data_IF_615131265011
#
_entry.id   IF_615131265011
#
_cell.length_a   1.000
_cell.length_b   1.000
_cell.length_c   1.000
_cell.angle_alpha   90.00
_cell.angle_beta   90.00
_cell.angle_gamma   90.00
#
_symmetry.space_group_name_H-M   'P 1'
#
loop_
_entity.id
_entity.type
_entity.pdbx_description
1 polymer ?
#
# COMPACT_ATOMS: atom_id res chain seq x y z
N UNK A 1 25.19 37.32 2.12
CA UNK A 1 23.51 37.14 2.58
C UNK A 1 23.00 35.56 2.00
N UNK A 2 23.15 34.91 3.44
CA UNK A 2 22.67 33.55 3.63
C UNK A 2 20.93 33.65 4.22
N UNK A 3 19.60 33.99 3.34
CA UNK A 3 18.84 33.72 3.74
C UNK A 3 18.55 32.14 4.55
N UNK A 4 18.53 32.26 6.06
CA UNK A 4 18.22 30.82 6.72
C UNK A 4 17.00 30.48 6.48
N UNK A 5 17.08 28.94 5.48
CA UNK A 5 16.22 28.39 5.12
C UNK A 5 15.23 27.74 6.37
N UNK A 6 13.53 28.48 6.04
CA UNK A 6 12.85 28.24 7.19
C UNK A 6 13.16 26.81 8.01
N UNK A 7 12.77 26.91 9.00
CA UNK A 7 13.15 25.76 10.21
C UNK A 7 12.54 24.37 9.44
N UNK A 8 10.95 24.38 9.48
CA UNK A 8 10.53 23.35 8.86
C UNK A 8 11.17 22.63 7.51
N UNK A 9 11.69 23.47 6.47
CA UNK A 9 12.22 23.28 5.64
C UNK A 9 13.72 22.67 5.98
N UNK A 10 14.44 22.89 6.59
CA UNK A 10 15.80 22.65 7.07
C UNK A 10 15.13 20.77 7.62
N UNK A 11 14.04 20.81 8.20
CA UNK A 11 14.23 19.12 9.15
C UNK A 11 13.70 18.17 8.45
N UNK A 12 13.26 18.70 7.10
CA UNK A 12 12.37 18.05 5.94
C UNK A 12 13.87 17.44 4.97
N UNK A 13 14.64 18.48 4.68
CA UNK A 13 16.21 18.20 3.99
C UNK A 13 16.66 17.18 4.92
N UNK A 14 16.42 17.35 6.48
CA UNK A 14 17.15 16.27 7.20
C UNK A 14 17.09 14.80 6.98
N UNK A 15 15.38 14.55 7.05
CA UNK A 15 14.36 13.91 6.48
C UNK A 15 14.69 12.71 5.23
N UNK A 16 15.04 14.07 3.89
CA UNK A 16 15.16 13.26 3.07
C UNK A 16 16.56 13.10 2.68
N UNK A 17 17.79 13.95 3.39
CA UNK A 17 18.93 13.40 3.55
C UNK A 17 19.33 12.02 4.18
N UNK A 18 18.51 11.55 5.54
CA UNK A 18 18.55 10.91 5.79
C UNK A 18 17.92 9.30 5.05
N UNK A 19 16.99 9.54 4.48
CA UNK A 19 16.23 8.44 3.16
C UNK A 19 17.60 8.23 2.02
N UNK A 20 17.99 9.52 2.04
CA UNK A 20 19.24 9.24 0.83
C UNK A 20 20.36 8.53 1.14
N UNK A 21 21.07 8.92 2.47
CA UNK A 21 22.09 7.91 3.05
C UNK A 21 21.50 6.49 3.34
N UNK A 22 20.17 6.35 3.95
CA UNK A 22 19.74 4.46 4.22
C UNK A 22 19.72 3.83 2.74
N UNK A 23 19.44 4.46 1.10
CA UNK A 23 19.74 3.89 0.32
C UNK A 23 20.65 3.78 -0.06
N UNK A 24 21.77 4.84 0.22
CA UNK A 24 22.92 4.82 -0.37
C UNK A 24 23.93 3.85 0.06
N UNK A 25 23.30 3.32 1.78
CA UNK A 25 24.27 2.29 2.47
C UNK A 25 23.60 1.19 2.19
N UNK A 26 22.27 1.39 1.66
CA UNK A 26 21.90 -0.43 1.26
C UNK A 26 22.56 -0.98 -0.19
N UNK A 27 22.58 0.41 -1.47
CA UNK A 27 23.39 -0.28 -2.44
C UNK A 27 24.74 -0.39 -2.21
N UNK A 28 25.60 0.40 -1.34
CA UNK A 28 26.94 0.18 -1.12
C UNK A 28 27.48 -1.51 -0.45
N UNK A 29 26.94 -1.09 0.63
CA UNK A 29 26.89 -2.16 1.49
C UNK A 29 26.43 -3.71 0.93
N UNK A 30 25.04 -3.53 -0.25
CA UNK A 30 24.49 -4.75 -1.00
C UNK A 30 25.67 -5.01 -2.01
N UNK A 31 26.14 -4.03 -2.71
CA UNK A 31 27.13 -4.22 -3.66
C UNK A 31 28.41 -5.33 -3.26
N UNK A 32 29.44 -4.80 -1.84
CA UNK A 32 30.24 -5.20 -1.13
C UNK A 32 30.14 -6.87 -0.54
N UNK A 33 28.51 -7.15 -0.29
CA UNK A 33 28.18 -8.25 0.07
C UNK A 33 28.19 -9.30 -1.56
N UNK A 34 27.54 -8.41 -2.58
CA UNK A 34 27.03 -9.55 -3.56
C UNK A 34 28.93 -9.59 -4.16
N UNK A 35 29.39 -8.96 -4.11
CA UNK A 35 31.00 -8.71 -5.03
C UNK A 35 31.55 -9.84 -3.99
N UNK A 36 31.61 -10.33 -2.47
CA UNK A 36 32.45 -10.75 -2.11
C UNK A 36 32.03 -12.05 -1.73
N UNK A 37 30.54 -12.11 -1.53
CA UNK A 37 29.90 -13.90 -1.09
C UNK A 37 28.82 -14.05 -2.18
N UNK A 38 28.49 -13.16 -2.96
CA UNK A 38 27.95 -13.25 -4.23
C UNK A 38 26.11 -14.40 -3.61
N UNK A 39 26.09 -13.72 -2.04
CA UNK A 39 24.61 -14.33 -1.34
C UNK A 39 23.51 -13.47 -1.52
N UNK A 40 23.47 -12.56 -2.28
CA UNK A 40 22.34 -11.66 -2.25
C UNK A 40 21.61 -11.83 -3.24
N UNK A 41 22.12 -12.43 -4.39
CA UNK A 41 21.22 -12.67 -5.92
C UNK A 41 20.10 -11.89 -6.26
N UNK A 42 21.02 -10.45 -6.45
CA UNK A 42 20.53 -9.67 -7.30
C UNK A 42 21.78 -8.19 -7.45
N UNK A 43 21.54 -8.46 -9.14
CA UNK A 43 22.49 -7.79 -9.29
C UNK A 43 22.50 -5.87 -9.56
N UNK A 44 21.49 -5.82 -8.82
CA UNK A 44 21.90 -4.32 -8.57
C UNK A 44 21.02 -3.92 -6.97
N UNK A 45 22.17 -4.50 -5.74
CA UNK A 45 21.21 -4.37 -4.59
C UNK A 45 20.65 -2.90 -4.13
N UNK A 46 19.99 -2.57 -3.34
CA UNK A 46 18.77 -3.59 -2.93
C UNK A 46 17.97 -4.27 -4.11
N UNK A 47 17.74 -3.61 -5.08
CA UNK A 47 16.73 -3.95 -6.23
C UNK A 47 17.23 -5.38 -6.98
N UNK A 48 16.35 -6.34 -7.31
CA UNK A 48 16.62 -7.16 -8.35
C UNK A 48 16.18 -6.25 -9.95
N UNK A 49 17.15 -5.61 -10.53
CA UNK A 49 17.35 -5.31 -11.58
C UNK A 49 18.29 -5.60 -12.20
N UNK A 50 18.20 -5.16 -13.19
CA UNK A 50 19.42 -5.80 -14.63
C UNK A 50 19.77 -3.69 -15.07
N UNK A 51 21.04 -3.60 -15.34
CA UNK A 51 21.44 -2.09 -15.98
C UNK A 51 21.11 -2.54 -17.53
N UNK A 52 20.22 -1.47 -17.95
CA UNK A 52 20.09 -1.62 -19.04
C UNK A 52 19.40 -0.24 -19.51
N UNK A 53 19.92 1.11 -20.00
CA UNK A 53 19.58 2.20 -20.44
C UNK A 53 19.21 2.12 -21.82
N UNK A 54 17.47 2.59 -21.99
CA UNK A 54 16.64 2.46 -23.55
C UNK A 54 15.45 3.31 -23.35
N UNK A 55 15.35 3.18 -24.57
CA UNK A 55 13.85 4.26 -24.85
C UNK A 55 13.09 3.40 -25.64
N UNK A 56 11.71 3.58 -25.61
CA UNK A 56 10.76 2.77 -26.18
C UNK A 56 9.51 3.60 -26.74
N UNK A 57 8.36 2.65 -27.19
CA UNK A 57 7.17 3.71 -27.68
C UNK A 57 6.92 4.31 -26.54
N UNK A 58 6.52 3.69 -24.99
CA UNK A 58 6.45 4.80 -24.07
C UNK A 58 6.91 5.60 -23.73
N UNK A 59 7.56 5.91 -24.03
CA UNK A 59 9.14 6.76 -23.56
C UNK A 59 8.36 8.50 -23.50
N UNK A 60 7.77 8.65 -24.95
CA UNK A 60 7.55 9.86 -24.97
C UNK A 60 6.42 10.17 -24.43
N UNK A 61 5.13 9.20 -24.25
CA UNK A 61 3.90 9.26 -23.55
C UNK A 61 3.82 9.39 -22.00
N UNK A 62 4.87 9.48 -21.38
CA UNK A 62 5.58 9.24 -20.01
C UNK A 62 5.84 10.55 -19.70
N UNK A 63 6.91 11.04 -20.84
CA UNK A 63 7.40 12.57 -20.50
C UNK A 63 6.61 13.29 -20.56
N UNK A 64 5.42 13.18 -21.32
CA UNK A 64 4.47 13.98 -21.56
C UNK A 64 3.43 13.97 -20.59
N UNK A 65 3.11 12.77 -20.02
CA UNK A 65 2.02 12.53 -18.77
C UNK A 65 2.94 13.26 -17.42
N UNK A 66 4.18 13.24 -17.12
CA UNK A 66 5.52 13.73 -15.90
C UNK A 66 4.46 15.18 -16.17
N UNK A 67 4.91 15.83 -17.46
CA UNK A 67 5.06 17.43 -17.63
C UNK A 67 3.69 17.76 -17.32
N UNK A 68 2.97 17.29 -18.06
CA UNK A 68 1.66 17.87 -18.13
C UNK A 68 0.74 17.18 -16.37
N UNK A 69 1.23 16.12 -15.56
CA UNK A 69 0.75 15.93 -14.63
C UNK A 69 1.36 17.41 -13.38
N UNK A 70 2.62 17.27 -13.46
CA UNK A 70 3.38 18.13 -12.97
C UNK A 70 2.23 19.83 -13.20
N UNK A 71 2.69 19.96 -14.18
CA UNK A 71 2.01 21.89 -14.67
C UNK A 71 1.16 21.51 -14.31
N UNK A 72 -0.43 20.86 -14.52
CA UNK A 72 -1.69 21.05 -14.14
C UNK A 72 -2.45 20.11 -13.50
N UNK A 73 -2.21 19.22 -13.02
CA UNK A 73 -1.80 18.15 -12.29
C UNK A 73 -2.60 18.72 -10.96
N UNK A 74 -2.05 19.69 -10.11
CA UNK A 74 -2.46 20.26 -8.95
C UNK A 74 -3.43 21.15 -9.29
N UNK A 75 -3.55 22.01 -10.43
CA UNK A 75 -4.53 23.17 -10.66
C UNK A 75 -5.83 22.27 -10.86
N UNK A 76 -5.74 21.18 -11.42
CA UNK A 76 -6.71 20.07 -12.18
C UNK A 76 -7.66 19.92 -10.47
N UNK A 77 -6.83 19.11 -9.64
CA UNK A 77 -6.87 18.81 -8.74
C UNK A 77 -7.93 19.41 -7.41
N UNK A 78 -7.39 20.65 -7.51
CA UNK A 78 -8.04 21.35 -6.60
C UNK A 78 -9.15 21.77 -7.22
N UNK A 79 -9.52 22.32 -8.75
CA UNK A 79 -10.82 22.54 -9.10
C UNK A 79 -12.06 21.59 -9.78
N UNK A 80 -11.77 20.58 -10.17
CA UNK A 80 -12.38 19.52 -10.49
C UNK A 80 -13.61 19.05 -9.95
N UNK A 81 -14.86 18.70 -10.20
CA UNK A 81 -15.81 18.05 -8.99
C UNK A 81 -15.17 16.65 -8.58
N UNK A 82 -15.34 16.33 -7.55
CA UNK A 82 -15.16 15.17 -7.11
C UNK A 82 -15.27 14.04 -7.80
N UNK A 83 -16.43 13.69 -8.46
CA UNK A 83 -16.63 13.10 -9.47
C UNK A 83 -15.57 12.57 -10.29
N UNK A 84 -15.53 13.64 -11.25
CA UNK A 84 -14.62 13.68 -12.15
C UNK A 84 -13.05 13.52 -11.83
N UNK A 85 -12.63 13.81 -10.61
CA UNK A 85 -11.52 13.79 -9.85
C UNK A 85 -10.73 12.34 -10.28
N UNK A 86 -11.44 11.45 -9.44
CA UNK A 86 -11.12 9.77 -9.59
C UNK A 86 -11.21 9.04 -10.82
N UNK A 87 -11.94 9.33 -11.42
CA UNK A 87 -11.68 8.59 -12.90
C UNK A 87 -10.94 9.14 -13.56
N UNK A 88 -10.75 10.32 -13.35
CA UNK A 88 -8.97 11.53 -14.26
C UNK A 88 -8.01 10.43 -13.46
N UNK A 89 -7.68 10.52 -12.07
CA UNK A 89 -6.71 10.07 -11.62
C UNK A 89 -6.57 8.99 -11.87
N UNK A 90 -7.74 7.52 -12.24
CA UNK A 90 -7.12 6.87 -11.94
C UNK A 90 -6.86 6.65 -13.78
N UNK A 91 -7.73 6.86 -14.91
CA UNK A 91 -7.15 7.16 -16.23
C UNK A 91 -5.59 7.54 -15.98
N UNK A 92 -5.19 8.67 -15.05
CA UNK A 92 -3.78 9.26 -15.64
C UNK A 92 -3.15 8.27 -15.32
N UNK A 93 -3.16 7.58 -14.07
CA UNK A 93 -2.27 6.39 -13.15
C UNK A 93 -2.37 5.20 -14.16
N UNK A 94 -3.49 4.80 -14.60
CA UNK A 94 -2.91 4.16 -15.94
C UNK A 94 -2.68 4.03 -16.77
N UNK A 95 -2.75 5.06 -17.13
CA UNK A 95 -1.81 5.68 -18.74
C UNK A 95 -0.20 5.73 -18.27
N UNK A 96 0.10 6.36 -17.32
CA UNK A 96 1.54 6.36 -16.74
C UNK A 96 1.95 5.17 -16.28
N UNK A 97 1.25 4.07 -15.60
CA UNK A 97 1.78 2.67 -15.38
C UNK A 97 1.99 1.84 -17.12
N UNK A 98 1.19 2.35 -18.08
CA UNK A 98 0.61 1.59 -19.18
C UNK A 98 2.44 1.75 -19.93
N UNK A 99 2.84 3.88 -20.32
CA UNK A 99 3.63 4.59 -20.49
C UNK A 99 4.92 3.66 -20.19
N UNK A 100 5.13 3.50 -18.70
CA UNK A 100 6.10 3.23 -18.25
C UNK A 100 6.32 1.45 -18.74
N UNK A 101 5.96 0.52 -18.80
CA UNK A 101 5.33 -0.93 -19.52
C UNK A 101 6.03 -0.41 -20.86
N UNK A 102 5.27 -0.13 -21.29
CA UNK A 102 5.49 0.23 -23.21
C UNK A 102 7.16 0.93 -23.52
N UNK A 103 7.81 1.17 -22.29
CA UNK A 103 9.27 1.42 -22.80
C UNK A 103 9.84 0.66 -23.41
N UNK A 104 9.87 -0.78 -22.44
CA UNK A 104 10.43 -1.78 -23.07
C UNK A 104 9.52 -2.78 -24.36
N UNK A 105 8.53 -1.97 -24.69
CA UNK A 105 7.59 -2.07 -25.75
C UNK A 105 6.45 -3.15 -25.30
N UNK A 106 5.13 -3.68 -25.81
CA UNK A 106 4.00 -4.18 -25.53
C UNK A 106 4.65 -5.94 -25.48
N UNK A 107 5.62 -6.14 -25.59
CA UNK A 107 6.10 -7.84 -26.02
C UNK A 107 6.87 -8.10 -25.08
N UNK A 108 7.62 -7.32 -24.68
CA UNK A 108 8.52 -7.50 -23.44
C UNK A 108 7.88 -7.02 -22.08
N UNK A 109 7.35 -5.75 -21.93
CA UNK A 109 7.08 -4.53 -20.76
C UNK A 109 5.41 -5.18 -20.84
N UNK A 110 4.71 -5.71 -21.41
CA UNK A 110 3.32 -6.42 -21.24
C UNK A 110 3.29 -8.27 -21.60
N UNK A 111 3.08 -8.15 -22.44
CA UNK A 111 2.60 -9.35 -22.94
C UNK A 111 3.28 -10.34 -21.92
N UNK A 112 4.61 -10.68 -21.92
CA UNK A 112 5.75 -11.82 -21.35
C UNK A 112 6.32 -11.40 -20.13
N UNK A 113 5.76 -10.72 -19.29
CA UNK A 113 6.02 -10.19 -18.16
C UNK A 113 5.18 -11.33 -17.16
N UNK A 114 4.20 -11.78 -16.94
CA UNK A 114 3.58 -12.72 -16.31
C UNK A 114 3.67 -14.33 -17.18
N UNK A 115 4.51 -14.70 -18.13
CA UNK A 115 4.71 -15.47 -18.56
C UNK A 115 5.68 -15.90 -18.47
N UNK A 116 6.74 -15.58 -17.84
CA UNK A 116 7.75 -15.53 -17.56
C UNK A 116 7.95 -17.36 -16.83
N UNK A 117 9.18 -18.32 -16.58
CA UNK A 117 9.11 -19.18 -16.26
C UNK A 117 8.81 -19.16 -14.29
N UNK A 118 8.91 -18.22 -13.83
CA UNK A 118 8.25 -18.14 -12.18
C UNK A 118 6.88 -17.67 -12.14
N UNK A 119 6.31 -17.49 -13.19
CA UNK A 119 4.60 -16.38 -12.97
C UNK A 119 3.68 -17.21 -12.97
N UNK A 120 1.97 -17.21 -12.97
CA UNK A 120 0.81 -17.46 -12.67
C UNK A 120 0.51 -18.38 -14.13
N UNK A 121 1.88 -17.67 -15.31
CA UNK A 121 0.33 -18.37 -16.28
C UNK A 121 1.03 -19.67 -16.94
N UNK A 122 2.20 -19.81 -16.15
CA UNK A 122 2.57 -21.16 -16.68
C UNK A 122 2.26 -22.48 -16.10
N UNK A 123 1.03 -22.36 -15.19
CA UNK A 123 0.68 -23.67 -14.66
C UNK A 123 -1.22 -23.63 -14.96
N UNK A 124 -1.71 -22.31 -15.77
CA UNK A 124 -3.44 -22.22 -15.90
C UNK A 124 -3.86 -23.55 -16.16
N UNK A 125 -3.51 -24.28 -17.03
CA UNK A 125 -3.32 -25.92 -17.70
C UNK A 125 -3.70 -26.92 -16.67
N UNK A 126 -2.81 -27.05 -15.47
CA UNK A 126 -2.78 -27.45 -14.00
C UNK A 126 -4.02 -27.08 -13.43
N UNK A 127 -5.04 -26.28 -13.76
CA UNK A 127 -5.94 -25.90 -12.87
C UNK A 127 -7.70 -26.35 -13.68
N UNK A 128 -7.93 -27.42 -14.47
CA UNK A 128 -8.61 -27.94 -15.25
C UNK A 128 -9.90 -28.07 -13.94
N UNK A 129 -9.29 -29.24 -13.47
CA UNK A 129 -9.80 -29.11 -12.19
C UNK A 129 -9.78 -28.60 -11.11
N UNK A 130 -10.48 -27.46 -10.91
CA UNK A 130 -10.46 -26.29 -9.28
C UNK A 130 -10.16 -26.92 -8.02
N UNK A 131 -11.15 -27.43 -7.92
CA UNK A 131 -11.35 -28.56 -6.49
C UNK A 131 -10.14 -29.48 -6.29
N UNK A 132 -9.52 -30.05 -7.46
CA UNK A 132 -8.85 -31.19 -6.97
C UNK A 132 -7.69 -30.26 -7.04
N UNK A 133 -7.32 -29.37 -7.71
CA UNK A 133 -6.08 -28.55 -7.98
C UNK A 133 -5.84 -27.81 -6.54
N UNK A 134 -6.58 -27.57 -6.20
CA UNK A 134 -6.69 -26.86 -4.10
C UNK A 134 -6.77 -27.52 -3.70
N UNK A 135 -6.99 -29.06 -3.23
CA UNK A 135 -6.60 -30.27 -2.60
C UNK A 135 -4.76 -30.55 -2.57
N UNK A 136 -4.49 -30.62 -3.85
CA UNK A 136 -3.58 -31.25 -4.33
C UNK A 136 -2.03 -29.77 -4.32
N UNK A 137 -2.81 -28.50 -3.69
CA UNK A 137 -1.76 -27.32 -3.65
C UNK A 137 -0.74 -27.36 -3.29
N UNK A 138 -0.63 -27.93 -1.56
CA UNK A 138 0.36 -28.18 -0.72
C UNK A 138 1.56 -29.43 -1.65
N UNK A 139 0.97 -30.55 -1.78
CA UNK A 139 2.02 -31.40 -2.51
C UNK A 139 2.98 -30.79 -3.01
N UNK A 140 2.47 -29.85 -4.05
CA UNK A 140 3.78 -28.79 -4.84
C UNK A 140 4.35 -27.65 -4.57
N UNK A 141 4.07 -27.22 -3.48
CA UNK A 141 5.29 -26.37 -2.63
C UNK A 141 6.21 -26.46 -2.25
N UNK A 142 7.32 -27.35 -2.07
CA UNK A 142 8.74 -27.94 -2.12
C UNK A 142 9.07 -28.19 -3.12
N UNK A 143 10.37 -27.71 -2.84
CA UNK A 143 11.66 -27.17 -3.93
C UNK A 143 11.62 -29.37 -4.86
N UNK A 144 11.81 -30.25 -4.05
CA UNK A 144 12.17 -31.73 -4.07
C UNK A 144 10.71 -32.41 -4.38
N UNK A 145 9.43 -31.40 -4.10
CA UNK A 145 8.22 -32.08 -5.26
C UNK A 145 8.39 -32.46 -6.39
N UNK A 146 7.47 -33.84 -6.40
CA UNK A 146 7.32 -33.47 -8.43
C UNK A 146 6.56 -33.13 -8.88
N UNK A 147 6.88 -32.30 -10.08
CA UNK A 147 6.00 -31.13 -10.65
C UNK A 147 5.81 -29.70 -9.95
N UNK A 148 7.01 -29.38 -8.75
CA UNK A 148 6.82 -28.47 -8.11
C UNK A 148 6.33 -27.16 -8.42
N UNK A 149 5.72 -26.29 -7.94
CA UNK A 149 4.68 -25.33 -8.37
C UNK A 149 6.36 -24.08 -8.89
N UNK A 150 6.03 -23.35 -10.05
CA UNK A 150 7.01 -21.90 -10.03
C UNK A 150 6.89 -21.10 -8.94
N UNK A 151 8.27 -20.35 -8.52
CA UNK A 151 8.31 -19.47 -7.50
C UNK A 151 7.38 -19.01 -6.99
N UNK A 152 6.76 -18.08 -8.08
CA UNK A 152 5.34 -17.09 -7.27
C UNK A 152 4.16 -17.88 -6.90
N UNK A 153 4.10 -19.39 -7.89
CA UNK A 153 2.53 -19.88 -6.96
C UNK A 153 2.73 -20.42 -5.81
N UNK A 154 4.21 -20.93 -5.75
CA UNK A 154 4.62 -21.51 -4.23
C UNK A 154 4.87 -20.69 -3.22
N UNK A 155 4.94 -19.42 -3.48
CA UNK A 155 5.02 -18.25 -2.74
C UNK A 155 4.04 -18.07 -2.41
N UNK A 156 2.62 -18.05 -3.13
CA UNK A 156 1.20 -17.30 -2.64
C UNK A 156 -0.06 -18.10 -2.32
N UNK A 157 -0.79 -17.78 -1.46
CA UNK A 157 -2.05 -18.81 -1.89
C UNK A 157 -2.69 -18.05 -3.04
N UNK A 158 -3.44 -19.92 -3.41
CA UNK A 158 -4.23 -19.87 -4.43
C UNK A 158 -4.71 -18.81 -5.14
N UNK A 159 -5.31 -17.94 -4.65
CA UNK A 159 -6.47 -17.29 -4.97
C UNK A 159 -5.45 -16.10 -6.01
N UNK A 160 -4.78 -15.86 -6.08
CA UNK A 160 -3.43 -15.19 -7.14
C UNK A 160 -3.30 -15.88 -8.23
N UNK A 161 -3.30 -17.43 -8.19
CA UNK A 161 -3.55 -17.81 -9.54
C UNK A 161 -4.91 -18.42 -10.07
N UNK A 162 -5.71 -18.86 -9.14
CA UNK A 162 -7.21 -18.25 -9.67
C UNK A 162 -7.79 -17.54 -9.98
N UNK A 163 -7.20 -16.15 -10.15
CA UNK A 163 -7.91 -14.89 -10.41
C UNK A 163 -7.25 -14.85 -12.29
N UNK A 164 -5.92 -15.41 -12.56
CA UNK A 164 -5.78 -15.95 -13.74
C UNK A 164 -6.20 -17.15 -14.61
N UNK A 165 -6.93 -18.13 -13.78
CA UNK A 165 -7.13 -19.16 -14.42
C UNK A 165 -8.32 -18.80 -15.07
N UNK A 166 -9.17 -17.83 -13.64
CA UNK A 166 -10.62 -16.95 -14.18
C UNK A 166 -11.25 -16.11 -15.62
N UNK A 167 -9.69 -15.78 -15.52
CA UNK A 167 -9.59 -14.63 -16.95
C UNK A 167 -9.32 -15.77 -17.67
N UNK A 168 -8.59 -16.77 -18.07
CA UNK A 168 -8.47 -17.00 -19.15
C UNK A 168 -9.93 -18.22 -19.56
N UNK A 169 -10.29 -18.80 -18.47
CA UNK A 169 -11.81 -19.49 -18.56
C UNK A 169 -12.59 -18.40 -19.33
N UNK A 170 -12.83 -16.79 -19.23
CA UNK A 170 -13.90 -15.80 -19.84
C UNK A 170 -13.06 -15.60 -20.94
N UNK A 171 -11.80 -16.19 -21.20
CA UNK A 171 -11.54 -15.87 -22.95
C UNK A 171 -10.50 -14.62 -23.01
N UNK A 172 -10.32 -14.21 -21.51
CA UNK A 172 -8.64 -13.03 -21.25
C UNK A 172 -7.72 -13.92 -21.40
N UNK A 173 -7.05 -14.48 -21.89
CA UNK A 173 -6.00 -15.33 -22.38
C UNK A 173 -4.60 -15.16 -22.22
N UNK A 174 -3.97 -14.95 -22.09
CA UNK A 174 -2.61 -15.05 -21.86
C UNK A 174 -2.14 -13.39 -21.31
N UNK A 175 -0.88 -13.35 -21.48
CA UNK A 175 -0.06 -12.65 -21.06
C UNK A 175 -0.17 -11.18 -21.03
N UNK A 176 -1.12 -10.61 -22.11
CA UNK A 176 -0.86 -9.54 -22.49
C UNK A 176 -2.60 -9.01 -21.79
N UNK A 177 -3.61 -9.92 -21.62
CA UNK A 177 -4.72 -9.60 -21.13
C UNK A 177 -4.19 -9.48 -19.64
N UNK A 178 -3.84 -10.32 -18.81
CA UNK A 178 -3.37 -10.58 -17.48
C UNK A 178 -2.26 -9.24 -17.11
N UNK A 179 -1.63 -8.57 -17.91
CA UNK A 179 -0.87 -7.81 -17.71
C UNK A 179 -1.32 -6.61 -17.75
N UNK A 180 -2.90 -6.53 -18.83
CA UNK A 180 -3.46 -5.41 -18.69
C UNK A 180 -4.54 -4.87 -17.39
N UNK A 181 -5.24 -6.41 -17.18
CA UNK A 181 -5.51 -6.68 -15.41
C UNK A 181 -4.75 -6.02 -14.78
N UNK A 182 -3.64 -6.39 -14.76
CA UNK A 182 -2.97 -5.94 -13.02
C UNK A 182 -2.66 -4.48 -13.25
N UNK A 183 -2.44 -3.92 -14.87
CA UNK A 183 -1.87 -2.64 -14.44
C UNK A 183 -3.69 -1.54 -14.40
N UNK A 184 -4.50 -2.19 -15.24
CA UNK A 184 -6.03 -1.36 -15.36
C UNK A 184 -6.71 -1.33 -13.42
N UNK A 185 -6.53 -2.84 -12.79
CA UNK A 185 -6.90 -3.35 -11.40
C UNK A 185 -6.04 -2.02 -10.45
N UNK A 186 -4.62 -2.73 -11.01
CA UNK A 186 -3.42 -1.90 -9.84
C UNK A 186 -3.56 -0.19 -9.72
N UNK A 187 -3.81 0.09 -10.93
CA UNK A 187 -4.17 1.35 -10.89
C UNK A 187 -4.97 1.62 -9.99
N UNK A 188 -6.26 1.22 -9.76
CA UNK A 188 -7.43 1.45 -8.69
C UNK A 188 -6.73 1.79 -7.60
N UNK A 189 -5.47 1.43 -6.78
CA UNK A 189 -5.34 1.76 -5.61
C UNK A 189 -5.37 3.13 -5.31
N UNK A 190 -5.05 4.15 -6.27
CA UNK A 190 -4.74 5.47 -6.07
C UNK A 190 -6.08 5.95 -5.95
N UNK A 191 -7.44 5.35 -6.37
CA UNK A 191 -8.41 5.95 -5.65
C UNK A 191 -9.02 5.44 -4.26
N UNK A 192 -8.64 4.23 -4.05
CA UNK A 192 -8.96 3.99 -2.81
C UNK A 192 -8.20 4.25 -1.99
N UNK A 193 -7.02 4.92 -1.99
CA UNK A 193 -6.13 5.48 -1.13
C UNK A 193 -6.71 7.20 -1.05
N UNK A 194 -7.19 7.51 -2.43
CA UNK A 194 -8.15 8.89 -2.27
C UNK A 194 -9.36 9.02 -1.41
N UNK A 195 -10.10 8.26 -1.35
CA UNK A 195 -11.05 8.11 -0.80
C UNK A 195 -10.99 7.57 0.63
N UNK A 196 -9.73 6.79 0.68
CA UNK A 196 -9.45 6.71 2.75
C UNK A 196 -8.86 7.87 3.24
N UNK A 197 -7.94 8.64 2.48
CA UNK A 197 -7.98 10.48 2.78
C UNK A 197 -8.76 10.99 3.03
N UNK A 198 -10.09 10.89 2.21
CA UNK A 198 -10.91 11.90 1.87
C UNK A 198 -11.76 11.23 3.32
N UNK A 199 -12.07 10.36 3.36
CA UNK A 199 -13.08 9.54 4.84
C UNK A 199 -12.50 10.07 6.10
N UNK A 200 -11.35 10.14 6.29
CA UNK A 200 -10.50 9.76 7.46
C UNK A 200 -9.83 11.25 7.58
N UNK A 201 -9.69 11.71 7.14
CA UNK A 201 -9.00 13.78 7.22
C UNK A 201 -10.08 15.10 6.40
N UNK A 202 -9.63 14.85 5.48
CA UNK A 202 -10.74 16.06 4.60
C UNK A 202 -10.37 15.70 3.13
N UNK A 203 -11.12 16.78 1.79
CA UNK A 203 -11.06 16.03 0.96
C UNK A 203 -9.88 17.29 0.08
N UNK A 204 -9.25 18.46 1.03
CA UNK A 204 -8.55 18.70 0.05
C UNK A 204 -7.32 18.30 0.76
N UNK A 205 -6.50 17.64 1.34
CA UNK A 205 -5.42 16.68 1.69
C UNK A 205 -5.58 15.24 0.34
N UNK A 206 -6.96 15.20 -0.14
CA UNK A 206 -7.15 14.23 -0.51
C UNK A 206 -6.54 14.32 -1.84
N UNK A 207 -7.07 15.52 -2.33
CA UNK A 207 -6.97 16.60 -3.59
C UNK A 207 -5.82 16.84 -4.06
N UNK A 208 -5.00 17.24 -2.93
CA UNK A 208 -3.35 18.01 -2.84
C UNK A 208 -2.60 16.24 -3.28
N UNK A 209 -2.72 14.87 -2.70
CA UNK A 209 -2.19 13.90 -2.65
C UNK A 209 -2.63 13.49 -4.03
N UNK A 210 -3.58 13.43 -4.87
CA UNK A 210 -4.30 12.99 -6.46
C UNK A 210 -2.49 12.66 -7.21
N UNK A 211 -2.29 13.96 -7.47
CA UNK A 211 -1.35 14.12 -8.55
C UNK A 211 0.48 13.42 -8.01
N UNK A 212 0.32 13.58 -6.69
CA UNK A 212 1.43 12.90 -6.03
C UNK A 212 1.39 11.44 -6.11
N UNK A 213 0.02 10.51 -6.16
CA UNK A 213 -0.31 9.06 -6.01
C UNK A 213 -0.35 8.80 -7.52
N UNK A 214 -0.41 9.56 -8.58
CA UNK A 214 -0.89 9.44 -9.65
C UNK A 214 1.11 9.21 -10.76
N UNK A 215 2.16 9.96 -10.31
CA UNK A 215 3.64 10.10 -10.46
C UNK A 215 4.25 9.39 -9.66
N UNK A 216 3.50 8.31 -8.21
CA UNK A 216 4.21 7.40 -7.64
C UNK A 216 5.73 6.58 -7.61
N UNK A 217 6.71 6.66 -7.65
CA UNK A 217 7.82 6.04 -8.33
C UNK A 217 7.28 4.38 -8.09
N UNK A 218 6.25 4.20 -6.74
CA UNK A 218 5.44 2.45 -7.16
C UNK A 218 5.62 2.03 -8.44
N UNK A 219 4.75 2.98 -9.26
CA UNK A 219 4.57 2.66 -10.94
C UNK A 219 5.51 1.93 -11.06
N UNK A 220 6.66 2.07 -11.32
CA UNK A 220 8.26 1.10 -11.94
C UNK A 220 7.63 0.09 -11.61
N UNK A 221 7.32 -0.74 -10.29
CA UNK A 221 6.93 -1.74 -10.16
C UNK A 221 6.06 -2.38 -10.37
N UNK A 222 4.53 -1.42 -10.45
CA UNK A 222 3.28 -1.68 -10.59
C UNK A 222 3.18 -2.35 -12.15
N UNK A 223 3.88 -1.69 -12.94
CA UNK A 223 4.05 -2.16 -14.24
C UNK A 223 3.46 -3.98 -14.67
N UNK A 224 2.55 -4.22 -15.14
CA UNK A 224 2.31 -5.93 -15.64
C UNK A 224 2.70 -6.45 -14.15
N UNK A 225 2.26 -6.31 -13.16
CA UNK A 225 2.55 -6.94 -11.77
C UNK A 225 1.53 -7.89 -11.24
N UNK A 226 1.48 -8.77 -10.99
CA UNK A 226 0.34 -9.40 -9.95
C UNK A 226 0.09 -8.62 -8.58
N UNK A 227 1.17 -8.21 -7.88
CA UNK A 227 1.20 -7.24 -6.61
C UNK A 227 0.91 -6.38 -6.89
N UNK A 228 0.50 -5.54 -8.12
CA UNK A 228 0.06 -4.33 -7.81
C UNK A 228 -1.80 -4.23 -8.04
N UNK A 229 -2.17 -5.21 -8.27
CA UNK A 229 -3.00 -6.22 -8.10
C UNK A 229 -3.75 -6.16 -6.77
N UNK A 230 -2.65 -7.10 -6.41
CA UNK A 230 -2.79 -7.36 -4.67
C UNK A 230 -3.31 -6.39 -3.59
N UNK A 231 -2.15 -5.24 -4.09
CA UNK A 231 -1.98 -3.79 -3.36
C UNK A 231 -3.51 -2.91 -3.85
N UNK A 232 -4.26 -3.60 -4.77
CA UNK A 232 -5.49 -2.28 -5.15
C UNK A 232 -6.67 -3.05 -3.98
N UNK A 233 -6.36 -4.48 -4.14
CA UNK A 233 -7.70 -5.28 -3.42
C UNK A 233 -7.19 -4.78 -1.66
N UNK A 234 -6.30 -4.84 -1.32
CA UNK A 234 -5.63 -4.40 -0.11
C UNK A 234 -6.47 -3.10 0.08
N UNK A 235 -5.86 -1.62 -1.06
CA UNK A 235 -6.36 -0.65 -0.51
C UNK A 235 -8.01 -0.36 -0.64
N UNK A 236 -8.69 -1.27 -1.65
CA UNK A 236 -10.21 -1.09 -1.41
C UNK A 236 -10.63 -1.50 -0.07
N UNK A 237 -10.19 -2.50 0.28
CA UNK A 237 -10.41 -3.27 1.65
C UNK A 237 -10.09 -2.13 2.86
N UNK A 238 -9.19 -1.44 2.87
CA UNK A 238 -8.91 -0.09 3.82
C UNK A 238 -9.96 0.85 3.38
N UNK A 239 -10.34 1.25 2.45
CA UNK A 239 -11.25 2.23 1.72
C UNK A 239 -12.71 2.02 2.61
N UNK A 240 -13.18 0.74 1.94
CA UNK A 240 -14.51 -0.06 2.50
C UNK A 240 -14.53 0.56 3.44
N UNK A 241 -13.86 0.13 4.66
CA UNK A 241 -13.39 -0.13 6.09
C UNK A 241 -13.08 1.72 7.02
N UNK A 242 -13.31 1.98 5.72
CA UNK A 242 -13.06 3.50 6.46
C UNK A 242 -14.05 4.43 6.30
N UNK A 243 -14.80 3.89 5.19
CA UNK A 243 -16.47 4.39 4.79
C UNK A 243 -17.64 3.42 5.66
N UNK A 244 -16.59 2.39 6.23
CA UNK A 244 -17.55 1.51 6.98
C UNK A 244 -18.16 2.29 8.12
N UNK A 245 -16.60 2.91 8.71
CA UNK A 245 -17.04 3.36 10.19
C UNK A 245 -17.61 4.83 10.20
N UNK A 246 -17.10 5.56 9.04
CA UNK A 246 -17.27 6.53 9.54
C UNK A 246 -18.70 7.09 8.83
N UNK A 247 -19.62 6.26 7.75
CA UNK A 247 -20.90 6.67 7.17
C UNK A 247 -21.85 5.09 8.12
N UNK A 248 -21.17 4.36 8.87
CA UNK A 248 -22.26 3.14 9.80
C UNK A 248 -22.91 2.45 8.45
N UNK A 249 -22.14 2.00 7.28
CA UNK A 249 -22.60 1.10 6.41
C UNK A 249 -22.23 -0.26 6.81
N UNK A 250 -23.40 -0.97 7.05
CA UNK A 250 -23.17 -2.75 7.08
C UNK A 250 -22.63 -3.09 5.87
N UNK A 251 -23.20 -2.98 4.74
CA UNK A 251 -22.90 -3.35 3.55
C UNK A 251 -21.29 -3.19 2.84
N UNK A 252 -21.02 -1.96 3.43
CA UNK A 252 -19.60 -1.55 3.16
C UNK A 252 -18.63 -2.14 3.86
N UNK A 253 -19.45 -2.50 5.06
CA UNK A 253 -18.50 -3.74 6.46
C UNK A 253 -18.03 -4.55 5.69
N UNK A 254 -19.22 -5.52 5.58
CA UNK A 254 -19.30 -6.63 4.81
C UNK A 254 -18.28 -6.69 3.47
N UNK A 255 -18.47 -6.18 2.21
CA UNK A 255 -17.35 -5.86 1.23
C UNK A 255 -16.20 -5.50 1.74
N UNK A 256 -15.64 -4.16 2.49
CA UNK A 256 -14.55 -4.33 3.25
C UNK A 256 -14.10 -5.86 4.03
N UNK A 257 -14.65 -6.65 4.46
CA UNK A 257 -14.32 -7.66 5.36
C UNK A 257 -13.82 -9.34 4.36
N UNK A 258 -14.78 -9.01 3.24
CA UNK A 258 -14.81 -9.99 2.00
C UNK A 258 -13.19 -9.68 1.44
N UNK A 259 -13.29 -8.29 0.75
CA UNK A 259 -11.89 -7.88 0.09
C UNK A 259 -10.45 -8.17 1.31
N UNK A 260 -10.74 -8.20 2.30
CA UNK A 260 -9.67 -8.58 3.58
C UNK A 260 -9.21 -10.37 3.36
N UNK A 261 -10.29 -11.10 3.87
CA UNK A 261 -10.52 -12.22 3.67
C UNK A 261 -9.32 -12.38 2.21
N UNK A 262 -10.36 -12.04 0.71
CA UNK A 262 -9.34 -12.45 -0.46
C UNK A 262 -7.81 -11.76 0.11
N UNK A 263 -7.47 -10.75 0.38
CA UNK A 263 -6.00 -10.37 0.40
C UNK A 263 -5.06 -11.40 1.24
N UNK A 264 -5.34 -11.99 2.47
CA UNK A 264 -4.96 -13.15 2.92
C UNK A 264 -4.77 -14.39 1.81
N UNK A 265 -5.55 -14.68 1.11
CA UNK A 265 -5.69 -15.14 0.24
C UNK A 265 -4.55 -15.06 -1.55
N UNK A 266 -4.50 -13.86 -1.54
CA UNK A 266 -3.48 -13.01 -2.40
C UNK A 266 -2.30 -13.56 -1.68
N UNK A 267 -1.98 -13.06 -0.93
CA UNK A 267 -0.43 -13.24 -0.35
C UNK A 267 -0.07 -13.80 1.22
N UNK A 268 0.32 -14.21 1.59
CA UNK A 268 0.51 -14.30 3.36
C UNK A 268 1.43 -13.12 3.23
N UNK A 269 2.28 -12.21 2.69
CA UNK A 269 2.81 -10.85 3.72
C UNK A 269 1.67 -9.78 3.63
N UNK A 270 0.60 -9.51 2.84
CA UNK A 270 -0.67 -8.82 3.23
C UNK A 270 -1.73 -9.10 4.16
N UNK A 271 -1.33 -9.81 5.18
CA UNK A 271 -1.56 -10.06 6.64
C UNK A 271 -1.39 -9.01 7.51
N UNK A 272 0.10 -8.36 6.89
CA UNK A 272 0.36 -7.30 7.26
C UNK A 272 -0.32 -6.19 7.59
N UNK A 273 -1.44 -5.63 6.24
CA UNK A 273 -2.57 -4.89 6.61
C UNK A 273 -3.46 -4.81 7.20
N UNK A 274 -3.04 -5.81 8.83
CA UNK A 274 -4.17 -5.71 9.43
C UNK A 274 -3.70 -4.17 10.13
N UNK A 275 -2.27 -3.93 10.58
CA UNK A 275 -1.44 -2.97 11.06
C UNK A 275 -2.63 -1.87 10.57
N UNK A 276 -3.04 -1.29 9.13
CA UNK A 276 -3.58 -0.82 8.58
C UNK A 276 -4.89 -0.61 9.03
N UNK A 277 -6.06 -1.44 8.64
CA UNK A 277 -6.97 -1.58 9.11
C UNK A 277 -7.32 -1.19 10.74
N UNK A 278 -6.04 -1.53 11.56
CA UNK A 278 -6.46 -1.40 12.97
C UNK A 278 -6.13 -0.26 13.36
N UNK A 279 -5.57 0.74 12.76
CA UNK A 279 -5.46 2.21 12.74
C UNK A 279 -6.64 2.86 12.06
N UNK A 280 -7.11 2.45 10.89
CA UNK A 280 -8.43 2.86 10.80
C UNK A 280 -9.66 2.42 11.67
N UNK A 281 -9.67 1.39 12.54
CA UNK A 281 -10.64 1.19 13.40
C UNK A 281 -10.56 2.66 14.67
N UNK A 282 -9.10 2.44 15.06
CA UNK A 282 -8.65 3.12 15.79
C UNK A 282 -9.20 5.05 15.38
N UNK A 283 -8.66 5.65 14.42
CA UNK A 283 -9.38 6.75 13.92
C UNK A 283 -11.06 6.27 14.38
N UNK A 284 -11.85 5.82 13.28
CA UNK A 284 -12.97 5.78 13.53
C UNK A 284 -13.59 5.25 14.62
N UNK A 285 -12.93 4.91 15.97
CA UNK A 285 -13.39 4.17 17.03
C UNK A 285 -14.81 4.71 18.07
N UNK A 286 -14.98 6.40 18.05
CA UNK A 286 -16.14 6.70 17.98
C UNK A 286 -17.46 5.81 16.95
N UNK A 287 -17.64 5.80 16.02
CA UNK A 287 -18.07 5.31 15.30
C UNK A 287 -18.47 3.85 15.03
N UNK A 288 -17.58 2.87 15.47
CA UNK A 288 -17.78 1.64 15.88
C UNK A 288 -18.27 1.58 16.89
N UNK A 289 -17.83 2.52 18.12
CA UNK A 289 -18.34 2.26 19.51
C UNK A 289 -20.25 2.71 19.39
N UNK A 290 -20.28 3.49 19.13
CA UNK A 290 -21.79 3.65 18.65
C UNK A 290 -22.72 2.78 17.97
N UNK A 291 -21.84 1.87 17.45
CA UNK A 291 -22.87 0.68 16.28
C UNK A 291 -21.63 -0.55 16.25
N UNK A 292 -21.18 -0.97 17.27
CA UNK A 292 -20.83 -1.97 17.26
C UNK A 292 -21.24 -3.47 16.22
N UNK A 293 -22.03 -3.18 16.00
CA UNK A 293 -22.84 -4.18 14.70
C UNK A 293 -22.63 -4.21 13.51
N UNK A 294 -21.55 -3.27 13.25
CA UNK A 294 -20.96 -3.56 11.94
C UNK A 294 -19.76 -4.42 11.98
N UNK A 295 -19.43 -5.15 13.26
CA UNK A 295 -18.41 -5.96 13.39
C UNK A 295 -19.04 -7.39 13.00
N UNK A 296 -19.85 -7.45 12.60
CA UNK A 296 -20.45 -8.64 12.49
C UNK A 296 -20.91 -9.15 11.16
N UNK A 297 -21.00 -8.14 9.82
CA UNK A 297 -20.72 -8.04 8.47
C UNK A 297 -19.55 -7.98 8.15
N UNK A 298 -18.25 -7.45 8.99
CA UNK A 298 -17.19 -6.85 8.73
C UNK A 298 -16.39 -8.69 8.93
N UNK A 299 -16.54 -9.83 9.97
CA UNK A 299 -16.30 -10.37 10.27
C UNK A 299 -16.84 -11.77 9.28
N UNK A 300 -18.38 -11.55 9.38
CA UNK A 300 -18.97 -12.76 8.21
C UNK A 300 -18.47 -12.45 6.57
N UNK A 301 -18.23 -11.26 6.51
CA UNK A 301 -17.66 -10.66 4.76
C UNK A 301 -15.93 -11.74 5.02
N UNK A 302 -15.08 -11.32 6.16
CA UNK A 302 -13.70 -11.61 5.98
C UNK A 302 -13.49 -13.34 6.04
N UNK A 303 -14.35 -14.03 6.99
CA UNK A 303 -14.62 -15.34 6.90
C UNK A 303 -14.78 -15.90 5.65
N UNK A 304 -15.96 -15.52 4.41
CA UNK A 304 -16.11 -16.29 3.09
C UNK A 304 -14.83 -16.61 2.50
N UNK A 305 -14.12 -15.96 2.19
CA UNK A 305 -13.09 -16.71 1.42
C UNK A 305 -11.87 -17.50 1.89
N UNK A 306 -11.69 -17.67 3.53
CA UNK A 306 -11.05 -18.74 4.11
C UNK A 306 -11.93 -19.66 4.11
N UNK A 307 -12.94 -19.53 4.30
CA UNK A 307 -14.64 -21.00 4.47
C UNK A 307 -14.48 -21.50 3.07
N UNK A 308 -14.54 -20.57 1.77
CA UNK A 308 -14.54 -21.58 1.06
C UNK A 308 -13.25 -21.88 0.51
N UNK A 309 -12.01 -21.62 0.54
CA UNK A 309 -11.11 -22.50 -0.36
C UNK A 309 -10.74 -23.28 1.02
N UNK A 310 -11.20 -23.44 2.29
CA UNK A 310 -10.52 -24.62 3.28
C UNK A 310 -11.83 -25.67 3.43
N UNK A 311 -12.86 -25.33 2.80
CA UNK A 311 -13.98 -26.30 2.28
C UNK A 311 -13.47 -27.02 0.54
N UNK A 312 -13.12 -26.43 0.03
CA UNK A 312 -12.80 -26.78 -1.42
C UNK A 312 -11.34 -27.30 -0.87
N UNK A 313 -10.53 -27.77 0.00
CA UNK A 313 -9.70 -28.55 0.67
C UNK A 313 -8.44 -27.80 0.44
N UNK A 314 -7.94 -26.83 0.55
CA UNK A 314 -6.68 -26.12 1.19
C UNK A 314 -6.46 -25.54 2.43
N UNK A 315 -5.90 -25.99 2.66
CA UNK A 315 -5.10 -25.17 3.92
C UNK A 315 -4.31 -24.46 4.52
N UNK A 316 -4.71 -23.61 4.78
CA UNK A 316 -3.53 -22.39 4.51
C UNK A 316 -2.37 -22.53 5.93
N UNK A 317 -2.68 -23.21 6.48
CA UNK A 317 -1.75 -22.94 7.88
C UNK A 317 -0.63 -24.09 7.20
N UNK A 318 -0.98 -25.20 7.07
CA UNK A 318 -0.44 -25.96 5.89
C UNK A 318 0.59 -25.75 5.20
N UNK A 319 -0.07 -24.88 4.04
CA UNK A 319 0.58 -24.50 2.99
C UNK A 319 1.62 -23.44 3.26
N UNK A 320 1.24 -22.50 4.61
CA UNK A 320 2.53 -21.54 5.02
C UNK A 320 3.51 -21.98 5.47
N UNK A 321 3.64 -23.43 6.38
CA UNK A 321 4.59 -23.86 7.01
C UNK A 321 5.58 -24.47 5.91
N UNK A 322 4.86 -24.97 4.80
CA UNK A 322 6.01 -25.21 3.90
C UNK A 322 6.30 -24.53 3.19
N UNK A 323 5.88 -23.16 2.88
CA UNK A 323 6.57 -21.98 2.48
C UNK A 323 7.61 -21.61 3.38
N UNK A 324 7.45 -21.54 4.20
CA UNK A 324 8.87 -21.18 5.45
C UNK A 324 9.80 -22.27 4.91
N UNK A 325 9.59 -23.90 5.34
CA UNK A 325 10.40 -24.64 4.31
C UNK A 325 11.19 -24.21 2.97
N UNK A 326 10.29 -23.84 1.88
CA UNK A 326 10.21 -23.75 0.56
C UNK A 326 11.14 -22.46 0.15
N UNK A 327 11.29 -21.39 1.67
CA UNK A 327 11.87 -19.98 1.58
C UNK A 327 13.60 -20.15 1.85
N UNK A 328 13.57 -21.49 3.10
CA UNK A 328 14.79 -21.51 3.59
C UNK A 328 15.50 -22.66 2.13
N UNK A 329 14.59 -23.68 1.82
CA UNK A 329 15.67 -24.24 0.39
C UNK A 329 15.78 -23.45 -1.01
N UNK A 330 15.20 -22.20 -0.79
CA UNK A 330 15.21 -21.49 -2.14
C UNK A 330 16.11 -20.31 -1.83
N UNK A 331 16.90 -19.40 -3.05
CA UNK A 331 17.21 -18.22 -2.29
C UNK A 331 17.43 -17.23 -1.03
N UNK A 332 16.06 -17.52 -0.39
CA UNK A 332 15.86 -17.15 0.95
C UNK A 332 16.64 -17.42 2.01
N UNK A 333 17.36 -18.97 1.74
CA UNK A 333 17.55 -19.54 2.65
C UNK A 333 19.27 -19.29 3.01
N UNK A 334 20.13 -18.52 2.01
CA UNK A 334 21.24 -18.44 1.73
C UNK A 334 21.45 -16.64 1.76
N UNK A 335 20.23 -16.09 1.45
CA UNK A 335 20.32 -14.27 1.35
C UNK A 335 20.04 -13.73 3.05
N UNK A 336 21.21 -13.08 3.72
CA UNK A 336 21.82 -12.75 4.61
C UNK A 336 20.47 -12.22 5.23
N UNK A 337 20.17 -12.06 6.41
CA UNK A 337 18.74 -11.69 6.74
C UNK A 337 18.74 -10.45 6.87
N UNK A 338 19.95 -10.15 8.04
CA UNK A 338 20.31 -8.73 8.68
C UNK A 338 20.02 -7.74 8.06
N UNK A 339 20.63 -7.78 6.47
CA UNK A 339 20.87 -7.00 5.34
C UNK A 339 19.30 -6.24 4.66
N UNK A 340 18.73 -7.56 4.92
CA UNK A 340 16.75 -7.22 4.24
C UNK A 340 16.25 -6.33 5.61
N UNK A 341 16.59 -6.87 6.74
CA UNK A 341 16.00 -5.94 7.40
C UNK A 341 15.42 -3.99 7.63
N UNK A 342 16.91 -3.78 6.83
CA UNK A 342 16.70 -2.29 6.89
C UNK A 342 16.75 -2.14 5.28
N UNK A 343 17.42 -2.81 4.38
CA UNK A 343 17.26 -2.68 3.10
C UNK A 343 16.41 -2.73 2.52
N UNK A 344 14.83 -3.49 3.34
CA UNK A 344 13.70 -3.03 2.71
C UNK A 344 12.94 -1.86 3.26
N UNK A 345 13.28 -1.07 4.40
CA UNK A 345 13.71 0.04 4.32
C UNK A 345 13.80 1.04 3.14
N UNK A 346 14.96 0.93 2.71
CA UNK A 346 15.68 1.52 1.51
C UNK A 346 14.63 1.29 0.06
N UNK A 347 14.18 -0.08 -0.13
CA UNK A 347 13.22 -0.24 -1.13
C UNK A 347 12.27 0.33 -0.99
N UNK A 348 11.28 0.46 0.69
CA UNK A 348 10.44 1.44 0.57
C UNK A 348 10.69 3.06 0.59
N UNK A 349 11.55 3.72 0.49
CA UNK A 349 12.04 5.01 0.32
C UNK A 349 11.81 5.24 -1.36
N UNK A 350 12.28 4.05 -1.93
CA UNK A 350 12.44 4.00 -3.56
C UNK A 350 11.06 3.72 -4.18
N UNK A 351 10.32 3.18 -3.63
CA UNK A 351 9.06 3.47 -4.22
C UNK A 351 8.02 4.04 -3.55
N UNK A 352 8.04 5.04 -2.41
CA UNK A 352 7.17 6.11 -1.95
C UNK A 352 7.92 7.45 -2.36
N UNK A 353 9.00 7.62 -2.87
CA UNK A 353 9.62 8.53 -3.10
C UNK A 353 10.24 9.41 -1.74
N UNK A 354 11.01 10.47 -1.97
CA UNK A 354 11.71 10.88 -0.94
C UNK A 354 10.71 11.96 -0.03
N UNK A 355 9.50 12.56 -0.86
CA UNK A 355 9.10 13.51 -0.54
C UNK A 355 7.75 12.82 0.72
N UNK A 356 7.80 11.39 0.63
CA UNK A 356 6.80 10.70 1.47
C UNK A 356 7.88 10.57 2.58
N UNK A 357 9.24 10.74 2.98
CA UNK A 357 9.67 10.35 4.00
C UNK A 357 9.30 11.46 4.71
N UNK A 358 10.09 12.93 3.73
CA UNK A 358 9.91 13.92 4.50
C UNK A 358 8.30 14.47 5.11
N UNK A 359 7.49 14.18 4.55
CA UNK A 359 5.67 13.95 4.89
C UNK A 359 5.66 13.14 6.50
N UNK A 360 6.49 12.28 6.72
CA UNK A 360 6.20 11.33 7.67
C UNK A 360 7.29 11.88 8.95
N UNK A 361 7.83 12.55 8.38
CA UNK A 361 8.64 13.68 9.81
C UNK A 361 7.19 14.21 10.35
N UNK A 362 6.34 15.02 9.64
CA UNK A 362 5.98 16.20 9.72
C UNK A 362 4.72 15.33 10.37
N UNK A 363 4.52 14.14 10.49
CA UNK A 363 3.12 13.87 10.56
C UNK A 363 3.19 12.70 12.26
N UNK A 364 4.90 12.59 12.40
CA UNK A 364 5.72 11.74 13.77
C UNK A 364 5.14 13.02 14.55
N UNK A 365 6.02 14.35 14.27
CA UNK A 365 6.00 15.96 15.08
C UNK A 365 4.32 15.73 15.23
N UNK A 366 3.49 15.80 14.60
CA UNK A 366 2.18 16.17 15.25
C UNK A 366 1.54 15.36 15.95
N UNK A 367 2.01 14.00 16.00
CA UNK A 367 1.36 12.74 17.13
C UNK A 367 2.29 13.13 18.19
N UNK A 368 3.92 13.22 18.52
CA UNK A 368 3.98 13.56 19.59
C UNK A 368 3.73 14.83 20.20
N UNK A 369 3.18 16.02 19.36
CA UNK A 369 2.86 17.13 19.99
C UNK A 369 1.32 17.20 20.61
N UNK A 370 0.63 16.41 19.75
CA UNK A 370 -0.64 16.25 20.41
C UNK A 370 -0.43 15.23 21.69
N UNK A 371 0.29 14.40 21.95
CA UNK A 371 0.89 13.60 23.14
C UNK A 371 0.77 14.78 24.59
N UNK A 372 1.47 15.62 24.04
CA UNK A 372 2.56 16.73 25.10
C UNK A 372 0.89 17.45 25.30
N UNK A 373 0.28 17.84 24.39
CA UNK A 373 -1.15 18.43 25.15
C UNK A 373 -1.82 17.85 25.52
N UNK A 374 -2.11 16.60 25.47
CA UNK A 374 -3.04 15.58 26.03
C UNK A 374 -2.53 15.28 27.51
N UNK A 375 -1.36 15.57 27.84
CA UNK A 375 -0.75 15.43 29.21
C UNK A 375 -1.29 17.01 30.22
N UNK A 376 -2.25 16.90 30.61
CA UNK A 376 -2.40 17.78 31.44
C UNK A 376 -1.65 17.49 33.13
N UNK A 377 -0.68 17.89 33.71
CA UNK A 377 -0.16 17.66 35.06
C UNK A 377 1.36 17.61 35.04
N UNK A 378 1.61 19.18 35.50
CA UNK A 378 2.21 19.83 36.57
C UNK A 378 2.64 21.41 36.81
N UNK A 379 1.64 22.00 37.02
CA UNK A 379 1.92 23.60 37.59
C UNK A 379 0.17 23.95 38.10
N UNK A 380 -0.05 23.42 38.48
CA UNK A 380 -1.39 24.08 39.10
C UNK A 380 -0.80 25.04 40.57
N UNK A 381 0.20 26.08 40.40
CA UNK A 381 0.63 26.95 41.31
C UNK A 381 -0.91 27.30 42.42
N UNK A 382 -1.04 26.98 43.73
CA UNK A 382 -2.00 27.07 44.38
C UNK A 382 -2.25 28.95 44.90
N UNK A 383 -3.65 29.09 44.57
CA UNK A 383 -4.01 30.57 45.12
C UNK A 383 -3.81 30.59 46.19
N UNK A 384 -2.75 31.76 46.88
CA UNK A 384 -2.96 32.42 48.24
C UNK A 384 -4.16 32.86 48.74
N UNK A 385 -4.52 32.81 49.22
CA UNK A 385 -5.73 33.46 50.08
C UNK A 385 -5.17 34.47 50.88
N UNK A 386 -5.15 35.36 51.00
CA UNK A 386 -5.10 36.26 52.29
C UNK A 386 -6.06 37.00 52.75
N UNK A 387 -6.71 36.75 53.91
CA UNK A 387 -7.97 37.96 54.62
C UNK A 387 -8.01 39.23 55.24
N UNK A 388 -8.58 39.55 55.03
CA UNK A 388 -8.75 40.56 55.33
C UNK A 388 -10.21 41.35 55.58
N UNK A 389 -10.92 41.73 56.73
CA UNK A 389 -12.31 41.83 56.70
C UNK A 389 -13.43 43.61 56.07
N UNK A 390 -14.06 43.38 56.10
CA UNK A 390 -15.28 43.82 55.31
C UNK A 390 -15.35 46.15 56.10
N UNK A 391 -15.73 46.71 55.61
CA UNK A 391 -15.92 47.55 55.76
C UNK A 391 -16.95 48.12 54.81
N UNK A 392 -18.11 48.81 55.53
CA UNK A 392 -19.73 48.91 55.11
C UNK A 392 -19.68 49.67 54.24
N UNK A 393 -20.87 49.47 53.17
CA UNK A 393 -21.78 49.98 52.85
C UNK A 393 -22.90 51.11 52.87
N UNK A 394 -23.16 52.31 52.09
CA UNK A 394 -23.70 52.11 51.38
C UNK A 394 -24.35 53.50 49.91
N UNK A 395 -24.68 53.17 48.94
CA UNK A 395 -25.86 53.85 48.54
C UNK A 395 -25.52 54.14 46.53
N UNK A 396 -26.92 54.14 46.27
CA UNK A 396 -27.27 54.95 44.83
C UNK A 396 -26.97 53.97 43.78
N UNK A 397 -28.15 53.05 43.47
CA UNK A 397 -29.01 53.13 41.97
C UNK A 397 -29.64 53.96 41.90
N UNK A 398 -30.56 54.21 40.69
CA UNK A 398 -30.17 53.49 39.06
C UNK A 398 -30.31 54.47 38.60
N UNK A 399 -30.35 54.83 36.65
CA UNK A 399 -30.91 55.31 35.47
C UNK A 399 -30.52 54.94 35.03
N UNK A 400 -31.25 53.40 34.14
CA UNK A 400 -31.42 53.79 32.67
C UNK A 400 -32.28 54.78 31.93
N UNK A 401 -32.83 55.21 30.41
CA UNK A 401 -32.39 54.82 29.49
C UNK A 401 -31.63 55.72 28.57
N UNK A 402 -31.41 55.43 27.24
CA UNK A 402 -31.78 54.16 26.01
C UNK A 402 -31.08 54.26 25.39
#
# INVERSE_FOLDING_TARGET
>A
MTRSLPPDLRRDLYAAGAAVLLVTAAVLIGRHIQGTSRTLFVDWPPLLASWGPHLGPGTPAAVLLAIATVAYGPALAARLPWRALLPLTWATATAWICSLALIDGWDRGIARRLTTRYEYLQVIDRFDDIPAALRDFTQHILLDSPDNWPAHIAGHPPAATLTFVLLDRIGLRGGGWAGMWCITVGATACVAVLLTIRTLADETLARRAAPFLVLAPAAVWMGTSADAYFAAVAAWAVALLALAVTRRSLWRAGASGLLFGLTCYLSYGLTLVALIAAAVLVLGRHGVREHPALLVPLLAGFVVVPASFTLAGFDWWEAYRLLVTRYHQGAGGIRPYGYWVWANLACTVLITGLATVAGLRRTGAVLLHRRTEATPGRAAEPASRSSSPPRCSPCWSPTCPA
#
